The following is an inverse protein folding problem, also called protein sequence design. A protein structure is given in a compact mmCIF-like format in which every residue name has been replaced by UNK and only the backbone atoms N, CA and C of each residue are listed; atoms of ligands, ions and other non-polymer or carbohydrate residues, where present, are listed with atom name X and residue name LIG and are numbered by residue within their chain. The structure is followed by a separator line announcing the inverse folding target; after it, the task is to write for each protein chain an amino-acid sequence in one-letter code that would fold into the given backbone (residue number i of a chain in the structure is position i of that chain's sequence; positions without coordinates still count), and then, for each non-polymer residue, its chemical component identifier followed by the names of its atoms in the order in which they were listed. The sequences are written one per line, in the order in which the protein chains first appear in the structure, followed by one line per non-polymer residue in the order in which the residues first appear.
data_IF_537479261933
#
_entry.id   IF_537479261933
#
_cell.length_a   1.000
_cell.length_b   1.000
_cell.length_c   1.000
_cell.angle_alpha   90.00
_cell.angle_beta   90.00
_cell.angle_gamma   90.00
#
_symmetry.space_group_name_H-M   'P 1'
#
loop_
_entity.id
_entity.type
_entity.pdbx_description
1 polymer ?
#
# COMPACT_ATOMS: atom_id res chain seq x y z
N UNK A 1 -10.06 -49.91 -14.32
CA UNK A 1 -8.94 -48.61 -15.30
C UNK A 1 -8.67 -47.85 -14.04
N UNK A 2 -6.98 -47.92 -14.40
CA UNK A 2 -6.84 -46.47 -12.85
C UNK A 2 -7.38 -44.90 -13.47
N UNK A 3 -7.58 -44.37 -11.97
CA UNK A 3 -7.98 -43.38 -11.96
C UNK A 3 -7.48 -42.82 -11.64
N UNK A 4 -7.40 -41.15 -11.57
CA UNK A 4 -6.65 -40.47 -10.70
C UNK A 4 -7.71 -38.99 -10.26
N UNK A 5 -7.11 -38.71 -9.43
CA UNK A 5 -7.58 -37.61 -8.53
C UNK A 5 -7.58 -36.33 -9.31
N UNK A 6 -8.41 -35.30 -9.24
CA UNK A 6 -8.43 -34.11 -10.25
C UNK A 6 -8.79 -33.35 -9.13
N UNK A 7 -8.33 -32.07 -8.10
CA UNK A 7 -9.35 -31.40 -7.31
C UNK A 7 -9.69 -30.26 -8.02
N UNK A 8 -10.94 -29.85 -8.59
CA UNK A 8 -11.71 -28.87 -9.27
C UNK A 8 -12.13 -27.90 -8.10
N UNK A 9 -11.22 -26.56 -8.07
CA UNK A 9 -11.68 -25.37 -7.68
C UNK A 9 -12.16 -24.02 -7.95
N UNK A 10 -13.33 -23.59 -7.69
CA UNK A 10 -13.84 -22.50 -8.08
C UNK A 10 -12.42 -21.25 -7.80
N UNK A 11 -12.81 -20.49 -8.82
CA UNK A 11 -11.73 -19.53 -9.53
C UNK A 11 -11.97 -18.38 -8.16
N UNK A 12 -12.92 -17.68 -8.39
CA UNK A 12 -13.23 -16.65 -7.46
C UNK A 12 -13.44 -16.71 -6.06
N UNK A 13 -13.87 -18.56 -5.33
CA UNK A 13 -13.79 -18.65 -4.26
C UNK A 13 -13.25 -19.63 -4.26
N UNK A 14 -11.89 -19.91 -3.26
CA UNK A 14 -11.02 -21.04 -3.41
C UNK A 14 -11.60 -21.83 -2.09
N UNK A 15 -12.48 -21.93 -1.29
CA UNK A 15 -13.59 -22.74 -0.33
C UNK A 15 -14.25 -23.46 -0.97
N UNK A 16 -14.34 -23.71 -2.14
CA UNK A 16 -15.58 -24.48 -2.57
C UNK A 16 -14.81 -25.16 -3.74
N UNK A 17 -14.35 -26.56 -3.58
CA UNK A 17 -14.02 -27.56 -4.06
C UNK A 17 -14.67 -28.58 -4.24
N UNK A 18 -14.16 -29.74 -5.07
CA UNK A 18 -14.52 -31.18 -5.20
C UNK A 18 -13.69 -32.28 -5.90
N UNK A 19 -13.23 -33.27 -5.64
CA UNK A 19 -12.90 -34.25 -6.41
C UNK A 19 -13.35 -34.84 -7.39
N UNK A 20 -12.47 -34.86 -9.20
CA UNK A 20 -13.29 -35.51 -9.92
C UNK A 20 -12.08 -36.75 -10.25
N UNK A 21 -13.05 -37.90 -10.46
CA UNK A 21 -11.60 -38.85 -10.85
C UNK A 21 -11.91 -39.13 -12.06
N UNK A 22 -10.71 -38.77 -12.92
CA UNK A 22 -10.63 -38.67 -14.57
C UNK A 22 -9.53 -40.03 -14.98
N UNK A 23 -9.68 -40.78 -16.07
CA UNK A 23 -8.91 -41.68 -16.48
C UNK A 23 -7.16 -41.34 -16.39
N UNK A 24 -6.65 -42.35 -16.42
CA UNK A 24 -5.13 -41.85 -16.80
C UNK A 24 -4.94 -42.06 -18.85
N UNK A 25 -3.82 -40.78 -19.08
CA UNK A 25 -4.01 -40.29 -20.72
C UNK A 25 -3.75 -41.81 -21.67
N UNK A 26 -3.41 -42.94 -21.18
CA UNK A 26 -3.57 -44.00 -22.02
C UNK A 26 -4.84 -44.49 -23.03
N UNK A 27 -5.89 -44.23 -22.39
CA UNK A 27 -7.13 -44.38 -23.70
C UNK A 27 -7.48 -42.48 -24.14
N UNK A 28 -6.98 -41.87 -24.75
CA UNK A 28 -7.33 -40.66 -25.48
C UNK A 28 -8.44 -40.87 -26.30
N UNK A 29 -9.93 -40.87 -25.79
CA UNK A 29 -11.55 -41.16 -26.86
C UNK A 29 -11.96 -39.67 -26.10
N UNK A 30 -12.22 -39.33 -25.12
CA UNK A 30 -12.83 -38.51 -24.43
C UNK A 30 -11.70 -37.03 -23.53
N UNK A 31 -12.28 -36.32 -24.24
CA UNK A 31 -11.82 -34.38 -23.18
C UNK A 31 -12.17 -34.38 -22.51
N UNK A 32 -11.26 -34.33 -21.45
CA UNK A 32 -11.28 -34.48 -19.77
C UNK A 32 -11.77 -33.43 -19.55
N UNK A 33 -11.84 -32.15 -20.47
CA UNK A 33 -12.15 -30.37 -20.22
C UNK A 33 -13.36 -30.47 -19.94
N UNK A 34 -14.59 -30.96 -20.87
CA UNK A 34 -16.28 -31.22 -20.97
C UNK A 34 -16.45 -31.48 -19.65
N UNK A 35 -15.93 -32.64 -19.46
CA UNK A 35 -16.45 -33.57 -17.92
C UNK A 35 -16.25 -32.85 -16.70
N UNK A 36 -15.22 -31.95 -16.76
CA UNK A 36 -14.66 -31.05 -15.99
C UNK A 36 -15.47 -29.79 -15.66
N UNK A 37 -15.90 -29.20 -16.86
CA UNK A 37 -17.02 -28.03 -16.93
C UNK A 37 -18.43 -28.52 -16.60
N UNK A 38 -18.81 -29.64 -17.25
CA UNK A 38 -19.92 -30.19 -16.72
C UNK A 38 -20.21 -30.98 -15.33
N UNK A 39 -19.35 -31.38 -14.86
CA UNK A 39 -19.00 -31.25 -13.42
C UNK A 39 -19.30 -30.36 -12.54
N UNK A 40 -18.09 -29.35 -12.71
CA UNK A 40 -17.85 -28.23 -11.93
C UNK A 40 -19.29 -27.29 -11.77
N UNK A 41 -19.97 -26.93 -13.32
CA UNK A 41 -21.51 -26.56 -13.51
C UNK A 41 -22.60 -27.28 -12.45
N UNK A 42 -22.43 -28.38 -12.52
CA UNK A 42 -23.63 -29.30 -11.48
C UNK A 42 -22.97 -28.81 -10.24
N UNK A 43 -21.58 -29.29 -9.44
CA UNK A 43 -21.16 -29.18 -8.34
C UNK A 43 -21.76 -28.24 -8.01
N UNK A 44 -20.83 -26.81 -8.41
CA UNK A 44 -20.99 -25.39 -8.04
C UNK A 44 -22.49 -24.57 -8.39
N UNK A 45 -23.05 -25.21 -8.64
CA UNK A 45 -24.52 -24.34 -9.66
C UNK A 45 -24.44 -23.74 -10.15
N UNK A 46 -23.52 -23.19 -11.19
CA UNK A 46 -23.25 -22.03 -11.75
C UNK A 46 -23.22 -22.41 -13.21
N UNK A 47 -24.14 -22.15 -13.88
CA UNK A 47 -24.28 -21.95 -15.56
C UNK A 47 -22.84 -21.70 -16.35
N UNK A 48 -22.45 -20.23 -15.63
CA UNK A 48 -21.67 -19.25 -16.62
C UNK A 48 -19.87 -20.04 -16.91
N UNK A 49 -19.84 -21.20 -16.33
CA UNK A 49 -18.41 -21.61 -15.98
C UNK A 49 -18.21 -22.30 -17.65
N UNK A 50 -17.14 -21.77 -18.33
CA UNK A 50 -16.62 -22.00 -19.27
C UNK A 50 -14.78 -22.13 -19.32
N UNK A 51 -14.33 -21.21 -18.57
CA UNK A 51 -12.99 -21.51 -18.42
C UNK A 51 -12.21 -22.56 -17.19
N UNK A 52 -10.72 -23.16 -17.55
CA UNK A 52 -10.06 -23.82 -16.47
C UNK A 52 -8.68 -23.25 -17.08
N UNK A 53 -8.13 -23.18 -15.79
CA UNK A 53 -6.89 -22.68 -15.23
C UNK A 53 -6.09 -23.68 -14.66
N UNK A 54 -4.74 -23.72 -15.20
CA UNK A 54 -3.88 -24.73 -14.33
C UNK A 54 -3.39 -23.87 -13.56
N UNK A 55 -2.53 -24.77 -12.31
CA UNK A 55 -1.56 -23.74 -11.45
C UNK A 55 -0.81 -22.57 -11.69
N UNK A 56 -1.02 -21.21 -11.66
CA UNK A 56 -0.17 -20.22 -12.20
C UNK A 56 -0.68 -19.70 -13.21
N UNK A 57 -2.07 -19.77 -13.50
CA UNK A 57 -2.77 -18.93 -14.40
C UNK A 57 -3.33 -19.18 -16.04
N UNK A 58 -2.58 -20.20 -15.99
CA UNK A 58 -2.24 -20.57 -17.62
C UNK A 58 -3.89 -21.16 -17.53
N UNK A 59 -4.00 -21.17 -18.94
CA UNK A 59 -5.40 -20.92 -19.29
C UNK A 59 -5.15 -22.72 -20.11
N UNK A 60 -6.06 -23.44 -19.81
CA UNK A 60 -6.21 -24.62 -20.59
C UNK A 60 -6.76 -24.34 -21.96
N UNK A 61 -6.06 -23.89 -23.04
CA UNK A 61 -6.83 -23.62 -24.16
C UNK A 61 -8.04 -25.13 -24.99
N UNK A 62 -8.59 -24.55 -25.72
CA UNK A 62 -9.55 -26.02 -26.34
C UNK A 62 -9.11 -27.48 -27.16
N UNK A 63 -7.85 -27.13 -27.41
CA UNK A 63 -7.14 -27.98 -28.07
C UNK A 63 -6.34 -28.42 -27.69
N UNK A 64 -5.85 -28.15 -26.27
CA UNK A 64 -4.99 -28.79 -25.40
C UNK A 64 -5.00 -30.32 -24.93
N UNK A 65 -4.41 -31.46 -24.48
CA UNK A 65 -5.01 -31.98 -23.06
C UNK A 65 -3.96 -31.61 -22.04
N UNK A 66 -5.13 -32.01 -20.73
CA UNK A 66 -4.85 -32.04 -19.61
C UNK A 66 -2.78 -32.90 -18.84
N UNK A 67 -2.22 -32.34 -18.48
CA UNK A 67 -1.75 -32.74 -18.50
C UNK A 67 -1.24 -33.37 -17.41
N UNK A 68 -0.54 -34.71 -17.46
CA UNK A 68 -0.79 -36.17 -16.75
C UNK A 68 -0.51 -35.45 -15.09
N UNK A 69 0.26 -34.41 -15.30
CA UNK A 69 1.02 -34.23 -14.19
C UNK A 69 0.17 -33.18 -13.00
N UNK A 70 -1.03 -32.64 -13.72
CA UNK A 70 -2.00 -31.54 -13.03
C UNK A 70 -2.86 -32.70 -11.97
N UNK A 71 -2.68 -32.13 -10.68
CA UNK A 71 -3.60 -32.70 -9.60
C UNK A 71 -4.46 -31.83 -9.10
N UNK A 72 -4.65 -30.59 -9.68
CA UNK A 72 -5.63 -29.56 -9.11
C UNK A 72 -5.97 -28.33 -10.84
N UNK A 73 -7.13 -28.08 -10.76
CA UNK A 73 -7.72 -27.54 -11.25
C UNK A 73 -8.37 -26.05 -10.96
N UNK A 74 -8.48 -25.16 -11.61
CA UNK A 74 -9.30 -24.02 -11.17
C UNK A 74 -10.25 -23.61 -12.08
N UNK A 75 -11.85 -23.36 -12.20
CA UNK A 75 -12.77 -23.13 -12.88
C UNK A 75 -13.16 -21.69 -12.83
N UNK A 76 -13.59 -21.26 -14.48
CA UNK A 76 -13.98 -19.48 -13.91
C UNK A 76 -14.94 -19.64 -15.35
N UNK A 77 -16.06 -18.19 -15.19
CA UNK A 77 -16.73 -17.40 -15.95
C UNK A 77 -16.17 -16.77 -17.16
N UNK A 78 -14.49 -16.25 -16.95
CA UNK A 78 -14.04 -15.65 -17.87
C UNK A 78 -13.23 -14.87 -16.84
N UNK A 79 -13.25 -14.45 -15.57
CA UNK A 79 -12.89 -13.75 -15.09
C UNK A 79 -11.07 -14.29 -14.65
N UNK A 80 -10.40 -13.20 -14.15
CA UNK A 80 -8.98 -13.70 -14.16
C UNK A 80 -8.55 -14.88 -13.04
N UNK A 81 -7.58 -15.19 -13.39
CA UNK A 81 -7.20 -16.55 -12.12
C UNK A 81 -6.74 -15.61 -11.04
N UNK A 82 -7.69 -16.14 -9.78
CA UNK A 82 -7.59 -16.25 -8.48
C UNK A 82 -6.57 -17.13 -7.73
N UNK A 83 -6.16 -17.90 -8.05
CA UNK A 83 -5.22 -19.08 -7.40
C UNK A 83 -3.75 -19.13 -7.46
N UNK A 84 -3.37 -19.88 -6.57
CA UNK A 84 -1.96 -19.51 -6.51
C UNK A 84 -0.71 -19.73 -7.50
N UNK A 85 -0.15 -19.24 -7.51
CA UNK A 85 1.27 -18.35 -8.94
C UNK A 85 1.88 -20.13 -9.09
N UNK A 86 2.30 -20.71 -9.95
CA UNK A 86 2.89 -21.63 -10.83
C UNK A 86 4.20 -22.28 -10.20
N UNK A 87 4.20 -23.12 -9.56
CA UNK A 87 5.40 -23.43 -8.64
C UNK A 87 6.99 -23.73 -9.66
N UNK A 88 6.99 -22.77 -9.26
CA UNK A 88 8.69 -22.27 -10.23
C UNK A 88 9.77 -23.82 -10.05
N UNK A 89 10.08 -24.08 -11.43
CA UNK A 89 10.48 -25.82 -11.20
C UNK A 89 11.90 -25.09 -11.40
N UNK A 90 12.68 -25.95 -10.36
CA UNK A 90 14.19 -25.63 -10.01
C UNK A 90 15.25 -24.85 -9.08
N UNK A 91 14.21 -23.41 -8.67
CA UNK A 91 15.30 -22.38 -7.70
C UNK A 91 14.27 -23.39 -6.49
N UNK A 92 14.81 -24.14 -5.64
CA UNK A 92 15.26 -24.09 -4.15
C UNK A 92 15.24 -22.59 -3.57
N UNK A 93 14.14 -22.06 -2.96
CA UNK A 93 13.79 -21.20 -2.59
C UNK A 93 14.65 -21.30 -0.77
N UNK A 94 15.46 -20.56 -1.31
CA UNK A 94 16.71 -20.47 0.67
C UNK A 94 15.17 -20.65 1.54
N UNK A 95 15.27 -20.75 2.71
CA UNK A 95 14.18 -20.80 3.69
C UNK A 95 14.84 -18.82 4.02
N UNK A 96 14.00 -18.03 4.41
CA UNK A 96 14.08 -16.99 4.63
C UNK A 96 15.22 -16.72 5.87
N UNK A 97 15.96 -16.50 5.46
CA UNK A 97 17.19 -16.25 6.96
C UNK A 97 17.05 -15.93 8.28
N UNK A 98 15.69 -15.31 7.98
CA UNK A 98 14.94 -14.20 9.24
C UNK A 98 13.65 -14.34 8.74
N UNK A 99 12.69 -14.51 9.78
CA UNK A 99 11.63 -14.36 9.96
C UNK A 99 11.23 -13.56 10.99
N UNK A 100 10.57 -12.44 11.46
CA UNK A 100 10.57 -11.74 12.78
C UNK A 100 9.68 -11.27 12.82
N UNK A 101 8.54 -11.40 13.88
CA UNK A 101 7.78 -11.03 14.75
C UNK A 101 7.48 -9.97 15.53
N UNK A 102 7.00 -8.36 15.11
CA UNK A 102 6.93 -7.58 16.33
C UNK A 102 5.56 -6.78 16.45
N UNK A 103 5.51 -7.09 18.18
CA UNK A 103 4.28 -7.59 18.69
C UNK A 103 3.47 -8.85 19.30
N UNK A 104 4.66 -9.28 19.97
CA UNK A 104 4.04 -11.03 20.06
C UNK A 104 2.69 -10.83 21.27
N UNK A 105 2.53 -9.30 21.87
CA UNK A 105 1.40 -9.25 22.57
C UNK A 105 0.10 -8.79 21.60
N UNK A 106 0.22 -8.35 20.69
CA UNK A 106 -0.86 -7.94 19.54
C UNK A 106 -1.69 -9.17 19.01
N UNK A 107 -3.02 -9.06 19.09
CA UNK A 107 -3.55 -10.45 18.43
C UNK A 107 -3.29 -10.21 17.10
N UNK A 108 -3.16 -11.19 16.44
CA UNK A 108 -1.84 -11.19 14.88
C UNK A 108 -3.10 -12.37 13.89
N UNK A 109 -4.05 -11.88 12.84
CA UNK A 109 -4.50 -12.82 12.28
C UNK A 109 -3.56 -14.19 11.72
N UNK A 110 -4.36 -15.39 11.66
CA UNK A 110 -3.51 -16.62 11.69
C UNK A 110 -3.57 -16.48 10.16
N UNK A 111 -4.41 -16.15 9.13
CA UNK A 111 -4.30 -15.69 7.53
C UNK A 111 -3.23 -14.69 6.96
N UNK A 112 -2.95 -13.95 8.02
CA UNK A 112 -1.73 -12.78 7.65
C UNK A 112 -0.43 -13.26 7.86
N UNK A 113 -0.53 -14.36 9.13
CA UNK A 113 0.66 -15.09 9.35
C UNK A 113 1.43 -16.23 8.26
N UNK A 114 0.18 -16.81 7.36
CA UNK A 114 0.25 -17.60 6.27
C UNK A 114 0.49 -16.75 5.31
N UNK A 115 -0.14 -15.52 4.99
CA UNK A 115 0.55 -14.66 3.86
C UNK A 115 1.71 -14.26 4.50
N UNK A 116 2.14 -14.28 5.30
CA UNK A 116 3.57 -13.98 5.47
C UNK A 116 5.01 -14.84 5.65
N UNK A 117 4.46 -16.20 6.12
CA UNK A 117 5.19 -17.14 5.74
C UNK A 117 5.21 -17.32 4.29
N UNK A 118 4.31 -17.21 3.41
CA UNK A 118 4.59 -17.38 1.74
C UNK A 118 4.83 -16.24 1.43
N UNK A 119 5.14 -15.02 1.81
CA UNK A 119 6.15 -14.36 1.33
C UNK A 119 7.56 -13.74 1.41
N UNK A 120 7.89 -14.44 2.69
CA UNK A 120 8.92 -14.88 3.26
C UNK A 120 9.80 -16.51 2.58
N UNK A 121 9.13 -17.35 1.77
CA UNK A 121 9.32 -18.16 0.99
C UNK A 121 9.58 -17.61 -0.18
N UNK A 122 9.12 -16.43 -1.06
CA UNK A 122 9.81 -16.46 -2.39
C UNK A 122 11.32 -15.83 -2.49
N UNK A 123 11.51 -16.54 -3.63
CA UNK A 123 12.75 -16.11 -4.40
C UNK A 123 13.80 -15.15 -3.75
N UNK A 124 14.70 -14.67 -3.54
CA UNK A 124 15.54 -13.74 -3.20
C UNK A 124 15.15 -13.11 -1.76
N UNK A 125 13.81 -13.04 -1.41
CA UNK A 125 13.65 -12.86 0.36
C UNK A 125 14.86 -13.31 1.18
N UNK A 126 15.38 -12.87 2.04
CA UNK A 126 16.38 -13.08 2.78
C UNK A 126 15.80 -12.31 4.31
N UNK A 127 14.58 -11.67 4.44
CA UNK A 127 14.08 -10.80 5.51
C UNK A 127 12.41 -10.58 5.67
N UNK A 128 11.89 -11.09 6.33
CA UNK A 128 10.37 -10.93 6.89
C UNK A 128 10.19 -10.46 8.11
N UNK A 129 9.53 -9.05 8.35
CA UNK A 129 9.13 -8.84 9.15
C UNK A 129 7.73 -8.03 9.50
N UNK A 130 6.94 -8.47 10.07
CA UNK A 130 5.33 -8.65 10.98
C UNK A 130 5.66 -6.96 11.51
N UNK A 131 4.94 -5.88 11.32
CA UNK A 131 4.67 -5.45 12.47
C UNK A 131 3.17 -5.71 13.27
N UNK A 132 3.16 -4.83 14.35
CA UNK A 132 2.00 -5.18 15.31
C UNK A 132 0.50 -5.12 14.80
N UNK A 133 0.51 -4.42 13.91
CA UNK A 133 -0.70 -4.71 12.83
C UNK A 133 -1.17 -5.04 11.86
N UNK A 134 -0.18 -6.20 11.63
CA UNK A 134 0.06 -7.19 10.71
C UNK A 134 -1.52 -7.90 9.99
N UNK A 135 -2.20 -7.90 9.36
CA UNK A 135 -3.44 -8.28 8.94
C UNK A 135 -3.46 -8.54 7.20
N UNK A 136 -4.43 -9.71 7.20
CA UNK A 136 -4.75 -10.10 6.04
C UNK A 136 -5.30 -9.00 5.21
N UNK A 137 -4.09 -9.03 3.50
CA UNK A 137 -4.22 -7.87 2.24
C UNK A 137 -4.85 -8.85 1.43
N UNK A 138 -5.54 -8.34 0.01
CA UNK A 138 -5.93 -8.98 -0.67
C UNK A 138 -4.99 -10.23 -1.36
N UNK A 139 -3.48 -9.86 -1.49
CA UNK A 139 -2.76 -11.27 -2.42
C UNK A 139 -2.05 -11.05 -0.87
N UNK A 140 -1.18 -10.48 -0.38
CA UNK A 140 0.18 -10.19 0.73
C UNK A 140 -0.55 -9.25 1.67
N UNK A 141 -0.04 -9.44 2.99
CA UNK A 141 -0.13 -9.25 4.03
C UNK A 141 0.18 -7.60 4.36
N UNK A 142 -0.57 -6.67 5.09
CA UNK A 142 -0.34 -5.25 5.03
C UNK A 142 0.15 -5.53 6.46
N UNK A 143 0.86 -3.98 6.64
CA UNK A 143 1.73 -4.21 8.10
C UNK A 143 2.86 -5.03 8.01
N UNK A 144 4.05 -4.69 6.82
CA UNK A 144 4.97 -5.83 7.14
C UNK A 144 6.04 -4.72 6.21
N UNK A 145 7.19 -5.02 6.49
CA UNK A 145 8.62 -4.96 5.80
C UNK A 145 8.99 -6.13 5.28
N UNK A 146 9.61 -6.41 4.24
CA UNK A 146 10.16 -7.52 3.28
C UNK A 146 11.39 -7.14 2.78
N UNK A 147 12.20 -7.41 3.17
CA UNK A 147 13.99 -7.74 2.93
C UNK A 147 14.21 -8.80 1.55
N UNK A 148 14.54 -8.00 0.33
CA UNK A 148 14.62 -8.49 -0.69
C UNK A 148 16.19 -8.82 -1.82
N UNK A 149 16.44 -9.69 -2.29
CA UNK A 149 17.79 -9.13 -3.36
C UNK A 149 17.34 -8.27 -4.58
N UNK A 150 16.00 -8.71 -5.27
CA UNK A 150 15.59 -8.01 -5.86
C UNK A 150 14.05 -7.45 -5.54
N UNK A 151 13.18 -6.77 -6.38
CA UNK A 151 11.44 -6.27 -6.50
C UNK A 151 11.08 -7.17 -6.48
N UNK A 152 9.82 -6.73 -6.19
CA UNK A 152 8.61 -7.90 -6.28
C UNK A 152 7.45 -6.50 -5.56
N UNK A 153 7.38 -5.66 -7.23
CA UNK A 153 5.64 -4.91 -7.24
C UNK A 153 4.79 -4.64 -6.42
N UNK A 154 4.30 -6.23 -6.50
CA UNK A 154 3.09 -6.50 -5.45
C UNK A 154 3.05 -6.52 -4.42
N UNK A 155 4.28 -6.27 -2.97
CA UNK A 155 4.90 -6.43 -2.23
C UNK A 155 4.56 -4.91 -1.75
N UNK A 156 4.66 -4.09 -2.32
CA UNK A 156 4.23 -2.89 -2.44
C UNK A 156 3.14 -2.42 -2.37
N UNK A 157 1.99 -2.89 -3.06
CA UNK A 157 0.75 -2.79 -3.51
C UNK A 157 0.25 -1.85 -4.48
N UNK A 158 -0.99 -1.81 -4.77
CA UNK A 158 -1.56 -0.90 -6.05
C UNK A 158 -1.43 0.78 -5.43
N UNK A 159 -1.43 1.17 -4.45
CA UNK A 159 -1.28 2.35 -3.67
C UNK A 159 0.23 2.43 -3.01
N UNK A 160 1.11 2.31 -4.50
CA UNK A 160 2.82 3.10 -4.13
C UNK A 160 2.38 4.51 -4.17
N UNK A 161 3.44 4.91 -2.60
CA UNK A 161 3.68 6.23 -2.07
C UNK A 161 2.57 6.74 -0.88
N UNK A 162 1.36 5.80 -0.87
CA UNK A 162 0.87 6.25 -0.10
C UNK A 162 1.48 6.18 1.07
N UNK A 163 1.11 7.52 2.39
CA UNK A 163 1.39 8.13 3.34
C UNK A 163 0.98 8.83 3.97
N UNK A 164 1.04 9.22 5.30
CA UNK A 164 0.83 10.11 6.13
C UNK A 164 1.50 12.00 5.96
N UNK A 165 0.72 12.74 6.23
CA UNK A 165 1.42 13.78 6.24
C UNK A 165 0.81 15.09 7.55
N UNK A 166 1.79 15.58 8.13
CA UNK A 166 0.89 16.11 9.51
C UNK A 166 1.52 17.82 9.33
N UNK A 167 0.50 18.81 9.33
CA UNK A 167 0.59 20.00 8.72
C UNK A 167 -0.03 21.00 9.63
N UNK A 168 1.00 21.74 10.38
CA UNK A 168 0.17 23.36 11.13
C UNK A 168 -0.90 23.82 10.59
N UNK A 169 -2.07 23.51 11.32
CA UNK A 169 -2.98 24.90 10.13
C UNK A 169 -3.17 26.13 10.97
N UNK A 170 -2.83 26.67 12.42
CA UNK A 170 -2.96 27.54 13.23
C UNK A 170 -2.54 27.84 14.05
N UNK A 171 -1.92 29.09 14.68
CA UNK A 171 -1.58 29.54 16.12
C UNK A 171 -2.42 28.47 17.00
N UNK A 172 -2.03 28.83 18.57
CA UNK A 172 -2.50 28.21 19.90
C UNK A 172 -3.86 29.32 19.89
N UNK A 173 -4.29 29.95 19.50
CA UNK A 173 -5.65 31.37 19.71
C UNK A 173 -6.83 31.18 18.46
N UNK A 174 -6.39 29.74 17.83
CA UNK A 174 -7.46 29.31 16.82
C UNK A 174 -8.16 28.14 17.45
N UNK A 175 -7.72 27.64 18.06
CA UNK A 175 -7.75 26.23 18.86
C UNK A 175 -9.35 26.63 19.78
N UNK A 176 -9.06 27.78 20.44
CA UNK A 176 -9.97 28.36 21.26
C UNK A 176 -11.72 28.56 20.95
N UNK A 177 -11.32 28.66 19.49
CA UNK A 177 -12.48 29.51 18.67
C UNK A 177 -12.98 28.59 17.72
N UNK A 178 -11.92 27.11 17.56
CA UNK A 178 -12.59 25.91 16.63
C UNK A 178 -13.67 25.18 16.51
N UNK A 179 -14.72 25.68 16.14
CA UNK A 179 -15.85 24.73 16.26
C UNK A 179 -16.09 23.97 15.21
N UNK A 180 -15.73 22.56 15.21
CA UNK A 180 -15.99 21.61 13.96
C UNK A 180 -16.48 21.24 13.19
N UNK A 181 -18.09 21.53 13.62
CA UNK A 181 -19.34 21.67 12.43
C UNK A 181 -18.64 22.84 11.87
N UNK A 182 -18.11 24.04 12.18
CA UNK A 182 -18.38 25.26 11.36
C UNK A 182 -17.09 24.69 10.55
N UNK A 183 -16.08 24.20 11.02
CA UNK A 183 -14.61 23.92 10.28
C UNK A 183 -15.61 23.06 8.81
N UNK A 184 -16.13 22.34 9.85
CA UNK A 184 -16.25 21.04 8.43
C UNK A 184 -17.28 21.77 7.31
N UNK A 185 -18.39 22.23 7.48
CA UNK A 185 -18.97 23.67 6.37
C UNK A 185 -18.21 24.16 5.27
N UNK A 186 -16.96 24.36 5.88
CA UNK A 186 -16.28 25.14 4.77
C UNK A 186 -14.96 24.36 4.38
N UNK A 187 -15.62 23.12 4.56
CA UNK A 187 -14.70 22.16 3.81
C UNK A 187 -15.20 21.39 2.42
N UNK A 188 -15.90 22.65 1.48
CA UNK A 188 -16.52 21.87 0.03
C UNK A 188 -15.21 21.91 -0.87
N UNK A 189 -15.69 21.09 -2.09
CA UNK A 189 -14.98 20.76 -3.46
C UNK A 189 -13.73 20.32 -2.92
N UNK A 190 -13.82 19.23 -2.38
CA UNK A 190 -12.36 18.70 -2.38
C UNK A 190 -12.44 17.37 -2.65
N UNK A 191 -13.51 16.74 -3.51
CA UNK A 191 -13.61 15.75 -4.27
C UNK A 191 -13.25 16.25 -5.71
N UNK A 192 -13.88 17.11 -5.86
CA UNK A 192 -13.77 17.99 -7.17
C UNK A 192 -12.53 18.00 -8.13
N UNK A 193 -12.37 18.00 -9.42
CA UNK A 193 -11.01 18.48 -10.24
C UNK A 193 -10.37 19.46 -9.14
N UNK A 194 -9.38 19.89 -8.88
CA UNK A 194 -8.07 21.12 -8.09
C UNK A 194 -8.62 22.13 -9.78
N UNK A 195 -9.05 23.60 -9.55
CA UNK A 195 -8.92 24.48 -10.53
C UNK A 195 -7.67 24.92 -10.67
N UNK A 196 -6.73 24.75 -9.68
CA UNK A 196 -5.52 25.39 -9.79
C UNK A 196 -4.32 24.97 -10.80
N UNK A 197 -3.68 25.50 -11.16
CA UNK A 197 -2.25 24.73 -12.52
C UNK A 197 -1.75 23.64 -11.66
N UNK A 198 -2.09 22.51 -12.51
CA UNK A 198 -1.72 21.37 -12.33
C UNK A 198 -0.35 20.60 -12.74
N UNK A 199 -0.23 21.72 -13.84
CA UNK A 199 1.68 21.39 -14.82
C UNK A 199 2.71 22.00 -13.57
N UNK A 200 2.17 23.44 -13.19
CA UNK A 200 2.98 24.29 -12.60
C UNK A 200 3.44 23.38 -11.16
N UNK A 201 2.17 23.14 -10.52
CA UNK A 201 1.80 22.50 -9.15
C UNK A 201 3.09 21.28 -9.32
N UNK A 202 3.06 20.29 -9.88
CA UNK A 202 3.70 18.86 -10.12
C UNK A 202 5.09 19.54 -10.73
N UNK A 203 5.19 20.42 -11.54
CA UNK A 203 7.00 21.12 -11.84
C UNK A 203 7.30 21.17 -10.70
N UNK A 204 6.52 21.99 -9.57
CA UNK A 204 7.24 22.19 -8.32
C UNK A 204 7.89 21.24 -7.18
N UNK A 205 7.33 20.08 -7.89
CA UNK A 205 8.03 18.44 -7.40
C UNK A 205 9.12 17.83 -8.11
N UNK A 206 9.68 18.66 -9.20
CA UNK A 206 10.22 18.07 -10.16
C UNK A 206 9.66 17.19 -11.05
N UNK A 207 7.90 17.31 -11.16
CA UNK A 207 7.56 16.36 -12.16
C UNK A 207 7.28 17.25 -13.44
N UNK A 208 7.90 16.83 -14.58
CA UNK A 208 7.76 17.29 -15.81
C UNK A 208 7.24 16.66 -16.91
N UNK A 209 6.36 15.05 -16.74
CA UNK A 209 5.80 15.19 -17.49
C UNK A 209 4.69 14.07 -16.73
N UNK A 210 3.77 13.79 -17.38
CA UNK A 210 2.17 14.10 -17.45
C UNK A 210 1.56 12.52 -17.23
N UNK A 211 0.63 12.20 -16.73
CA UNK A 211 -0.07 11.00 -15.94
C UNK A 211 -1.81 11.07 -16.26
N UNK A 212 -2.75 10.48 -17.03
CA UNK A 212 -4.05 10.63 -17.36
C UNK A 212 -4.68 10.08 -15.40
N UNK A 213 -3.92 10.38 -14.71
CA UNK A 213 -4.87 10.73 -13.34
C UNK A 213 -4.49 12.36 -12.88
N UNK A 214 -3.37 13.07 -13.23
CA UNK A 214 -3.48 14.47 -12.87
C UNK A 214 -4.26 15.66 -12.98
N UNK A 215 -5.31 15.46 -13.69
CA UNK A 215 -6.35 16.48 -13.73
C UNK A 215 -7.27 15.94 -12.95
N UNK A 216 -7.84 14.89 -12.96
CA UNK A 216 -9.10 14.24 -11.93
C UNK A 216 -9.28 13.87 -10.62
N UNK A 217 -7.58 13.70 -9.87
CA UNK A 217 -7.19 13.06 -9.23
C UNK A 217 -6.28 13.77 -7.90
N UNK A 218 -5.58 14.30 -8.67
CA UNK A 218 -4.60 15.41 -7.54
C UNK A 218 -5.08 16.55 -7.26
N UNK A 219 -5.13 16.22 -5.80
CA UNK A 219 -5.57 16.87 -4.84
C UNK A 219 -6.56 16.53 -3.85
N UNK A 220 -6.85 14.89 -4.63
CA UNK A 220 -7.72 14.47 -3.72
C UNK A 220 -7.40 13.40 -2.49
N UNK A 221 -8.35 13.67 -1.64
CA UNK A 221 -8.04 11.96 -0.54
C UNK A 221 -8.69 10.63 -0.84
N UNK A 222 -9.78 11.03 -2.12
CA UNK A 222 -10.24 9.47 -2.60
C UNK A 222 -10.97 8.61 -1.46
N UNK A 223 -10.77 7.46 -1.42
CA UNK A 223 -11.28 6.22 -1.11
C UNK A 223 -10.64 5.53 -0.12
N UNK A 224 -11.42 4.57 0.48
CA UNK A 224 -10.91 3.16 1.36
C UNK A 224 -10.54 4.14 2.90
N UNK A 225 -9.34 3.28 3.28
CA UNK A 225 -8.89 3.94 4.57
C UNK A 225 -7.97 5.38 4.46
N UNK A 226 -8.26 6.04 3.36
CA UNK A 226 -7.72 7.33 2.98
C UNK A 226 -8.85 8.16 3.92
N UNK A 227 -8.24 9.70 4.46
CA UNK A 227 -9.01 10.52 5.43
C UNK A 227 -7.66 11.88 4.84
N UNK A 228 -8.18 13.16 5.44
CA UNK A 228 -7.80 14.39 5.97
C UNK A 228 -8.57 15.00 6.66
N UNK A 229 -7.86 15.09 8.17
CA UNK A 229 -8.58 15.55 9.82
C UNK A 229 -7.91 16.61 10.15
N UNK A 230 -8.47 17.55 10.97
CA UNK A 230 -8.42 18.72 11.76
C UNK A 230 -8.22 17.68 13.17
N UNK A 231 -7.28 17.60 13.95
CA UNK A 231 -6.78 17.15 14.67
C UNK A 231 -5.93 18.41 15.92
N UNK A 232 -6.34 17.60 17.06
CA UNK A 232 -5.39 18.74 18.30
C UNK A 232 -4.55 17.75 19.43
N UNK A 233 -3.66 18.33 19.70
CA UNK A 233 -2.96 17.44 20.68
C UNK A 233 -3.76 17.49 21.66
N UNK A 234 -3.46 15.95 21.94
CA UNK A 234 -4.73 15.98 23.60
C UNK A 234 -3.62 15.36 24.64
N UNK A 235 -2.35 15.05 24.28
CA UNK A 235 -0.92 14.53 25.23
C UNK A 235 0.01 14.68 24.76
N UNK A 236 0.94 15.47 25.47
CA UNK A 236 2.38 15.55 24.73
C UNK A 236 3.09 14.63 26.02
N UNK A 237 3.62 13.41 25.51
CA UNK A 237 4.76 12.62 26.00
C UNK A 237 6.04 12.99 26.68
N UNK A 238 6.93 13.55 24.99
CA UNK A 238 8.12 13.65 25.24
C UNK A 238 7.64 15.53 24.73
N UNK A 239 7.99 16.52 26.08
CA UNK A 239 7.93 17.67 25.46
C UNK A 239 9.58 18.38 24.76
N UNK A 240 10.42 17.63 24.87
CA UNK A 240 11.47 18.55 23.90
C UNK A 240 11.23 17.81 22.87
N UNK A 241 11.27 16.44 22.45
CA UNK A 241 10.84 16.22 21.18
C UNK A 241 9.62 17.15 20.41
N UNK A 242 8.50 16.91 21.01
CA UNK A 242 7.25 17.89 20.89
C UNK A 242 7.60 19.45 20.41
N UNK A 243 8.40 20.26 21.15
CA UNK A 243 9.10 21.60 20.90
C UNK A 243 9.92 21.56 19.61
N UNK A 244 10.66 20.28 19.76
CA UNK A 244 11.83 20.21 18.46
C UNK A 244 11.08 19.99 16.91
N UNK A 245 9.79 19.74 17.22
CA UNK A 245 8.75 19.65 16.15
C UNK A 245 8.00 20.52 16.07
N UNK A 246 8.29 21.56 16.88
CA UNK A 246 7.06 23.26 17.16
C UNK A 246 5.49 22.34 16.89
N UNK A 247 5.31 21.26 17.95
CA UNK A 247 4.44 21.06 18.66
C UNK A 247 3.77 21.82 19.71
N UNK A 248 2.63 22.45 19.45
CA UNK A 248 2.14 23.40 20.27
C UNK A 248 0.73 22.88 21.03
N UNK A 249 0.58 22.25 21.76
CA UNK A 249 -0.64 22.12 22.41
C UNK A 249 -2.16 22.40 22.23
N UNK A 250 -2.00 23.99 21.89
CA UNK A 250 -3.09 24.91 21.57
C UNK A 250 -3.23 24.95 20.29
N UNK A 251 -2.47 24.56 19.27
CA UNK A 251 -2.20 24.71 17.68
C UNK A 251 -3.52 23.38 17.22
N UNK A 252 -4.13 23.99 15.48
CA UNK A 252 -4.83 22.89 14.72
C UNK A 252 -3.80 22.80 14.20
N UNK A 253 -4.06 21.12 14.18
CA UNK A 253 -3.11 20.28 12.71
C UNK A 253 -4.37 19.76 12.02
N UNK A 254 -3.48 19.77 10.86
CA UNK A 254 -4.61 18.85 9.50
C UNK A 254 -3.42 17.34 9.45
N UNK A 255 -3.85 16.27 9.73
CA UNK A 255 -3.46 14.62 8.98
C UNK A 255 -3.53 14.60 7.92
N UNK A 256 -3.20 14.33 6.56
CA UNK A 256 -3.52 13.75 5.32
C UNK A 256 -3.10 12.60 5.10
N UNK A 257 -3.92 11.68 4.92
CA UNK A 257 -3.35 10.13 4.85
C UNK A 257 -3.84 9.80 3.08
N UNK A 258 -3.40 9.68 2.31
CA UNK A 258 -3.49 9.90 1.14
C UNK A 258 -2.11 9.14 0.14
N UNK A 259 -2.57 8.18 -0.91
CA UNK A 259 -1.21 8.11 -2.13
C UNK A 259 -1.55 8.53 -3.69
N UNK A 260 -0.83 7.81 -4.52
CA UNK A 260 -0.93 7.94 -5.85
C UNK A 260 -1.99 8.20 -6.55
N UNK A 261 -3.03 7.53 -5.84
CA UNK A 261 -4.56 7.88 -6.56
C UNK A 261 -4.04 6.54 -7.69
N UNK A 262 -4.67 6.83 -9.10
CA UNK A 262 -4.89 5.73 -9.51
C UNK A 262 -3.54 5.33 -10.16
N UNK A 263 -2.42 6.25 -10.05
CA UNK A 263 -1.37 5.93 -10.54
C UNK A 263 -0.66 5.24 -10.12
N UNK A 264 -0.56 4.82 -8.90
CA UNK A 264 0.60 3.98 -8.17
C UNK A 264 -0.24 2.25 -9.08
N UNK A 265 -1.78 2.26 -9.23
CA UNK A 265 -2.21 0.71 -9.56
C UNK A 265 -2.29 0.75 -11.40
N UNK A 266 -2.14 1.69 -11.93
CA UNK A 266 -1.95 2.16 -13.24
C UNK A 266 -0.15 1.20 -13.28
N UNK A 267 0.53 1.68 -12.35
CA UNK A 267 1.80 1.05 -12.38
C UNK A 267 2.17 -0.34 -12.13
N UNK A 268 1.65 -0.58 -11.39
CA UNK A 268 1.32 -2.10 -11.11
C UNK A 268 0.58 -3.44 -11.21
N UNK A 269 -0.42 -2.51 -12.58
CA UNK A 269 -0.96 -3.13 -13.57
C UNK A 269 -0.35 -3.28 -15.04
N UNK A 270 0.50 -2.85 -15.46
CA UNK A 270 1.67 -2.94 -15.79
C UNK A 270 2.60 -3.84 -15.38
N UNK A 271 3.28 -4.21 -14.41
CA UNK A 271 4.21 -5.20 -14.22
C UNK A 271 3.00 -6.35 -14.20
N UNK A 272 1.96 -6.29 -13.47
CA UNK A 272 1.38 -7.78 -13.06
C UNK A 272 0.57 -8.58 -14.38
N UNK A 273 0.27 -7.73 -15.47
CA UNK A 273 -0.56 -8.09 -16.74
C UNK A 273 -0.03 -9.56 -16.79
N UNK A 274 1.09 -10.90 -17.21
CA UNK A 274 2.03 -11.82 -17.03
C UNK A 274 1.56 -12.59 -16.07
N UNK A 275 2.21 -12.32 -14.85
CA UNK A 275 2.57 -12.61 -13.52
C UNK A 275 1.77 -11.83 -12.27
N UNK A 276 1.23 -12.27 -11.13
CA UNK A 276 0.40 -11.64 -10.77
C UNK A 276 1.61 -11.27 -9.58
N UNK A 277 2.83 -11.76 -9.69
CA UNK A 277 3.84 -11.67 -8.35
C UNK A 277 5.30 -11.51 -9.44
N UNK A 278 5.52 -11.05 -10.20
CA UNK A 278 6.85 -10.95 -11.02
C UNK A 278 8.17 -10.46 -9.79
N UNK A 279 8.95 -11.17 -10.17
CA UNK A 279 9.98 -11.34 -9.53
C UNK A 279 11.14 -10.37 -10.51
N UNK A 280 11.52 -9.11 -9.84
CA UNK A 280 12.23 -8.47 -10.78
C UNK A 280 13.88 -8.41 -10.19
N UNK A 281 14.70 -9.30 -11.16
CA UNK A 281 15.96 -9.44 -10.37
C UNK A 281 16.98 -8.62 -10.17
N UNK A 282 17.88 -8.57 -9.18
CA UNK A 282 19.06 -7.63 -9.05
C UNK A 282 19.67 -7.17 -10.29
N UNK A 283 20.08 -5.91 -10.63
CA UNK A 283 21.04 -5.31 -11.70
C UNK A 283 19.87 -5.68 -13.24
N UNK A 284 18.80 -5.66 -13.19
CA UNK A 284 18.02 -6.31 -14.41
C UNK A 284 18.09 -4.75 -14.64
N UNK A 285 17.80 -4.25 -16.46
CA UNK A 285 17.08 -2.84 -16.76
C UNK A 285 16.10 -3.11 -16.21
N UNK A 286 14.83 -3.71 -16.32
CA UNK A 286 13.59 -3.65 -15.81
C UNK A 286 13.31 -3.21 -14.36
N UNK A 287 14.25 -3.89 -13.40
CA UNK A 287 14.56 -2.93 -11.80
C UNK A 287 14.31 -1.25 -11.98
N UNK A 288 15.38 -1.17 -13.07
CA UNK A 288 16.04 0.29 -12.92
C UNK A 288 14.58 0.82 -13.70
N UNK A 289 14.08 0.42 -14.76
CA UNK A 289 13.09 1.14 -15.33
C UNK A 289 11.66 1.37 -14.28
N UNK A 290 11.72 0.33 -13.29
CA UNK A 290 10.24 0.14 -12.50
C UNK A 290 10.47 1.06 -11.03
N UNK A 291 12.05 1.24 -10.90
CA UNK A 291 12.37 2.41 -9.74
C UNK A 291 11.59 4.03 -10.00
N UNK A 292 12.27 4.15 -11.34
CA UNK A 292 11.73 5.23 -12.01
C UNK A 292 10.21 5.73 -12.07
N UNK A 293 9.52 4.82 -12.13
CA UNK A 293 8.15 4.36 -12.18
C UNK A 293 7.95 4.56 -11.13
N UNK A 294 8.11 3.75 -9.70
CA UNK A 294 7.95 3.92 -8.45
C UNK A 294 7.95 4.97 -7.81
N UNK A 295 9.34 5.67 -7.90
CA UNK A 295 9.97 7.22 -7.61
C UNK A 295 8.87 7.78 -8.39
N UNK A 296 8.43 8.03 -8.95
CA UNK A 296 7.32 8.93 -9.15
C UNK A 296 6.50 9.01 -8.95
N UNK A 297 5.62 7.76 -8.94
CA UNK A 297 4.20 7.63 -8.27
C UNK A 297 4.74 8.46 -6.65
N UNK A 298 5.67 7.64 -5.84
CA UNK A 298 5.96 7.94 -4.48
C UNK A 298 6.17 9.81 -4.83
N UNK A 299 6.83 10.45 -5.30
CA UNK A 299 7.25 12.21 -5.48
C UNK A 299 5.36 12.47 -5.92
N UNK A 300 4.48 12.10 -6.87
CA UNK A 300 3.20 12.45 -6.91
C UNK A 300 2.55 12.18 -6.16
N UNK A 301 2.57 11.55 -5.40
CA UNK A 301 1.84 11.08 -3.87
C UNK A 301 1.95 11.86 -3.00
N UNK A 302 3.47 12.67 -2.82
CA UNK A 302 3.74 13.64 -1.84
C UNK A 302 3.17 14.84 -2.38
N UNK A 303 3.33 15.55 -3.45
CA UNK A 303 2.58 16.34 -4.46
C UNK A 303 1.33 16.71 -4.01
N UNK A 304 0.10 15.48 -3.59
CA UNK A 304 -0.86 15.00 -3.90
C UNK A 304 -1.43 15.04 -2.01
N UNK A 305 -0.63 15.00 -1.43
CA UNK A 305 -0.95 15.52 0.22
C UNK A 305 -0.59 16.41 0.66
N UNK A 306 0.32 17.32 -0.03
CA UNK A 306 0.62 18.56 -0.14
C UNK A 306 -0.84 19.46 -0.45
N UNK A 307 -1.22 19.23 -1.93
CA UNK A 307 -2.59 19.53 -2.45
C UNK A 307 -3.93 19.57 -1.55
N UNK A 308 -3.87 18.58 -1.18
CA UNK A 308 -5.18 18.63 -0.55
C UNK A 308 -4.76 19.30 1.48
N UNK A 309 -3.88 19.25 1.36
CA UNK A 309 -3.20 20.48 2.90
C UNK A 309 -3.61 21.49 2.41
N UNK A 310 -2.89 21.97 1.30
CA UNK A 310 -2.74 23.43 0.44
C UNK A 310 -4.38 23.62 0.29
N UNK A 311 -5.56 23.03 -0.45
CA UNK A 311 -7.07 22.84 -0.91
C UNK A 311 -7.66 23.34 0.79
N UNK A 312 -7.13 22.63 1.64
CA UNK A 312 -7.97 22.50 3.30
C UNK A 312 -7.96 23.72 3.59
N UNK A 313 -6.78 24.09 3.75
CA UNK A 313 -6.04 25.56 4.37
C UNK A 313 -6.61 26.86 3.58
N UNK A 314 -6.75 26.60 2.18
CA UNK A 314 -7.81 27.48 1.83
C UNK A 314 -9.17 27.67 1.46
N UNK A 315 -10.11 26.31 1.84
CA UNK A 315 -11.61 26.79 2.29
C UNK A 315 -11.00 27.23 3.66
N UNK A 316 -10.84 27.12 4.40
CA UNK A 316 -10.49 27.64 6.00
C UNK A 316 -10.00 28.97 6.04
N UNK A 317 -9.19 29.27 4.87
CA UNK A 317 -8.31 31.20 5.24
C UNK A 317 -8.95 32.07 4.19
N UNK A 318 -10.04 31.56 3.29
CA UNK A 318 -11.56 32.08 2.86
C UNK A 318 -12.45 32.69 3.21
N UNK A 319 -12.31 32.32 4.55
CA UNK A 319 -13.93 32.69 5.25
C UNK A 319 -13.95 33.31 6.86
N UNK A 320 -12.38 32.94 6.72
CA UNK A 320 -11.91 33.83 8.25
C UNK A 320 -10.80 34.90 8.23
N UNK A 321 -11.45 35.90 8.98
CA UNK A 321 -9.96 37.28 9.64
C UNK A 321 -9.18 36.62 10.29
N UNK A 322 -8.82 35.78 10.08
CA UNK A 322 -7.28 34.87 10.66
C UNK A 322 -5.91 35.29 10.26
N UNK A 323 -6.23 36.50 9.34
CA UNK A 323 -4.95 37.00 9.06
C UNK A 323 -4.82 38.01 9.32
N UNK A 324 -4.33 37.75 11.02
CA UNK A 324 -3.47 38.96 11.58
C UNK A 324 -1.66 38.65 11.45
N UNK A 325 -1.28 37.39 11.36
CA UNK A 325 0.00 37.11 12.07
C UNK A 325 0.80 36.94 11.14
N UNK A 326 0.46 36.74 9.28
CA UNK A 326 1.60 36.67 8.16
C UNK A 326 1.80 37.90 7.67
N UNK A 327 2.02 39.04 8.32
CA UNK A 327 2.76 40.21 7.64
C UNK A 327 3.42 39.70 6.23
N UNK A 328 2.95 39.18 5.15
CA UNK A 328 3.95 38.54 3.93
C UNK A 328 2.80 39.05 2.70
N UNK A 329 1.89 40.15 3.14
CA UNK A 329 1.41 40.19 1.77
C UNK A 329 2.34 41.06 0.96
N UNK A 330 2.92 40.69 0.80
CA UNK A 330 4.34 41.74 -0.39
C UNK A 330 3.24 41.42 -1.90
N UNK A 331 2.67 42.44 -2.39
CA UNK A 331 1.77 42.55 -3.33
C UNK A 331 3.03 42.75 -4.77
N UNK A 332 4.00 43.03 -4.50
CA UNK A 332 5.34 43.08 -6.16
C UNK A 332 5.88 41.34 -6.33
N UNK A 333 5.79 40.84 -5.41
CA UNK A 333 7.05 39.28 -5.58
C UNK A 333 5.79 38.18 -6.48
N UNK A 334 6.52 37.92 -7.81
CA UNK A 334 5.63 36.78 -8.50
C UNK A 334 5.68 35.10 -8.11
N UNK A 335 5.91 35.26 -7.01
CA UNK A 335 6.69 34.03 -6.28
C UNK A 335 5.62 32.92 -4.96
N UNK A 336 5.01 34.12 -4.35
CA UNK A 336 4.01 33.60 -4.14
C UNK A 336 2.68 33.30 -4.25
N UNK A 337 2.59 32.42 -5.18
CA UNK A 337 1.30 32.00 -5.64
C UNK A 337 0.33 31.17 -4.78
N UNK A 338 0.72 30.24 -3.98
CA UNK A 338 0.14 29.04 -3.00
C UNK A 338 0.45 29.49 -1.63
N UNK A 339 -0.56 29.02 -0.56
CA UNK A 339 -0.64 29.34 0.75
C UNK A 339 0.67 28.48 1.30
N UNK A 340 1.79 28.27 2.01
CA UNK A 340 2.82 28.27 2.54
C UNK A 340 2.16 27.16 3.41
N UNK A 341 2.83 25.78 3.16
CA UNK A 341 2.57 24.96 3.82
C UNK A 341 3.55 24.74 5.17
N UNK A 342 2.67 25.09 6.35
CA UNK A 342 3.61 24.60 8.10
C UNK A 342 3.59 23.06 8.11
N UNK A 343 4.04 21.92 6.84
CA UNK A 343 4.92 20.89 6.79
C UNK A 343 5.21 20.26 8.27
N UNK A 344 5.20 19.21 8.71
CA UNK A 344 6.20 19.29 10.16
C UNK A 344 6.42 17.64 9.91
N UNK A 345 5.61 16.64 9.06
CA UNK A 345 6.20 15.31 8.82
C UNK A 345 5.32 15.02 7.54
N UNK A 346 5.78 14.08 7.32
CA UNK A 346 5.58 13.40 5.84
C UNK A 346 6.37 12.13 5.43
N UNK A 347 5.51 11.21 5.72
CA UNK A 347 6.09 9.89 5.69
C UNK A 347 5.12 8.70 4.76
N UNK A 348 6.19 8.03 3.79
CA UNK A 348 5.25 6.93 2.85
C UNK A 348 5.34 5.89 3.42
N UNK A 349 4.49 4.72 3.94
CA UNK A 349 4.25 3.45 4.20
C UNK A 349 3.98 2.46 3.12
N UNK A 350 3.37 2.61 1.90
CA UNK A 350 3.40 1.99 0.64
C UNK A 350 4.74 2.42 -0.36
N UNK A 351 5.99 1.26 -0.07
CA UNK A 351 7.82 1.81 -1.29
C UNK A 351 8.41 0.62 -0.94
N UNK A 352 9.49 0.66 -1.75
CA UNK A 352 10.69 -0.06 -1.79
C UNK A 352 11.09 1.11 -1.84
N UNK A 353 12.28 0.44 -0.93
CA UNK A 353 13.67 1.27 -0.69
C UNK A 353 15.44 0.16 -0.85
N UNK A 354 16.21 0.95 -1.05
CA UNK A 354 17.67 0.13 -0.50
C UNK A 354 17.84 0.60 0.35
N UNK A 355 18.28 -0.30 1.19
CA UNK A 355 19.36 -0.80 2.93
C UNK A 355 20.15 -1.70 2.98
N UNK A 356 21.06 -1.26 3.16
CA UNK A 356 22.01 -2.48 3.78
C UNK A 356 21.52 -2.70 5.51
N UNK A 357 21.54 -3.91 5.67
CA UNK A 357 20.83 -4.66 6.63
C UNK A 357 21.52 -6.16 7.30
N UNK A 358 22.05 -6.50 8.34
CA UNK A 358 22.61 -7.43 9.00
C UNK A 358 21.30 -8.36 9.35
N UNK A 359 21.58 -9.61 8.21
CA UNK A 359 20.62 -10.98 7.87
C UNK A 359 21.64 -11.60 7.89
N UNK A 360 21.38 -12.95 8.62
CA UNK A 360 21.73 -14.49 8.44
C UNK A 360 23.25 -14.25 8.89
N UNK A 361 23.64 -13.37 9.74
CA UNK A 361 25.33 -13.57 10.18
C UNK A 361 26.00 -12.48 9.57
N UNK A 362 25.53 -11.49 8.40
CA UNK A 362 26.30 -10.75 8.03
C UNK A 362 25.47 -9.61 7.25
N UNK A 363 26.24 -8.65 6.73
CA UNK A 363 25.36 -7.05 6.02
C UNK A 363 25.07 -7.49 4.79
N UNK A 364 24.03 -6.80 4.38
CA UNK A 364 23.75 -7.38 3.35
C UNK A 364 23.10 -6.04 2.69
N UNK A 365 23.06 -5.90 1.18
CA UNK A 365 22.14 -4.95 0.66
C UNK A 365 20.87 -5.19 -0.42
N UNK A 366 19.89 -4.98 0.28
CA UNK A 366 18.68 -5.39 0.25
C UNK A 366 17.45 -4.27 -0.37
N UNK A 367 16.70 -4.32 -1.33
CA UNK A 367 15.18 -3.88 -1.47
C UNK A 367 14.13 -4.30 -0.14
N UNK A 368 14.61 -3.01 0.44
CA UNK A 368 13.02 -3.16 1.64
C UNK A 368 11.43 -2.49 0.99
N UNK A 369 11.08 -3.61 0.41
CA UNK A 369 9.33 -3.21 0.23
C UNK A 369 8.72 -3.21 1.72
N UNK A 370 7.59 -1.96 1.80
CA UNK A 370 6.91 -1.74 2.65
C UNK A 370 5.78 -2.13 2.38
N UNK A 371 4.77 -2.51 3.05
CA UNK A 371 3.32 -2.09 2.62
C UNK A 371 2.50 -2.17 4.40
N UNK A 372 1.60 -0.66 4.05
CA UNK A 372 1.57 -0.57 5.59
C UNK A 372 2.82 -0.70 6.67
N UNK A 373 3.78 0.04 6.04
CA UNK A 373 4.89 0.02 7.05
C UNK A 373 5.38 1.44 7.09
N UNK A 374 5.87 2.09 7.72
CA UNK A 374 6.59 3.35 7.40
C UNK A 374 7.93 3.18 7.70
N UNK A 375 9.17 3.45 7.54
CA UNK A 375 10.57 3.78 7.39
C UNK A 375 11.00 4.56 9.14
N UNK A 376 11.70 4.03 9.46
CA UNK A 376 12.20 4.91 11.16
C UNK A 376 13.56 4.69 11.48
N UNK A 377 13.84 5.57 9.87
CA UNK A 377 15.30 6.09 9.29
C UNK A 377 14.98 7.55 9.23
N UNK A 378 13.73 8.18 8.98
CA UNK A 378 13.18 8.95 8.73
C UNK A 378 12.43 10.13 9.41
N UNK A 379 12.83 9.86 10.87
CA UNK A 379 12.57 10.71 11.98
C UNK A 379 11.30 9.78 12.58
N UNK A 380 10.90 10.91 12.87
CA UNK A 380 9.03 10.63 13.56
C UNK A 380 8.02 10.20 12.36
N UNK A 381 7.47 9.10 13.16
CA UNK A 381 6.31 8.20 12.36
C UNK A 381 4.70 9.06 12.74
N UNK A 382 4.14 9.46 11.83
CA UNK A 382 2.98 9.46 12.12
C UNK A 382 2.10 7.92 11.72
N UNK A 383 1.47 7.14 13.42
CA UNK A 383 0.58 5.88 13.28
C UNK A 383 -0.81 6.88 13.53
N UNK A 384 -1.74 6.67 12.07
CA UNK A 384 -2.83 6.75 12.44
C UNK A 384 -4.02 5.95 13.28
N UNK A 385 -4.83 6.19 13.91
CA UNK A 385 -6.29 5.33 14.05
C UNK A 385 -6.83 4.93 13.23
N UNK A 386 -8.05 4.77 13.35
CA UNK A 386 -8.97 4.86 12.18
C UNK A 386 -9.81 5.93 12.03
N UNK A 387 -10.59 6.17 11.21
CA UNK A 387 -11.64 6.95 11.12
C UNK A 387 -12.52 7.57 12.44
N UNK A 388 -12.20 8.64 13.39
CA UNK A 388 -12.95 8.97 14.77
C UNK A 388 -12.07 8.58 15.69
N UNK A 389 -10.91 8.03 15.43
CA UNK A 389 -9.84 7.44 16.47
C UNK A 389 -9.10 8.37 16.88
N UNK A 390 -7.85 8.01 17.70
CA UNK A 390 -6.33 8.62 18.14
C UNK A 390 -5.50 8.42 17.28
N UNK A 391 -5.19 9.35 16.85
CA UNK A 391 -3.68 9.12 16.13
C UNK A 391 -2.45 10.19 16.95
N UNK A 392 -1.20 8.65 16.72
CA UNK A 392 0.27 9.25 17.39
C UNK A 392 1.00 9.81 16.63
N UNK A 393 2.17 10.30 17.39
CA UNK A 393 3.51 10.58 16.58
C UNK A 393 4.38 9.85 17.43
N UNK A 394 4.82 9.02 16.87
CA UNK A 394 5.92 7.64 17.35
C UNK A 394 7.35 8.06 16.67
N UNK A 395 8.57 7.92 17.54
CA UNK A 395 9.73 8.08 17.56
C UNK A 395 10.25 6.99 17.30
N UNK A 396 10.81 6.15 16.29
CA UNK A 396 11.51 5.42 16.01
C UNK A 396 12.77 4.97 17.34
N UNK A 397 13.28 3.62 17.92
CA UNK A 397 14.21 3.46 18.66
C UNK A 397 15.16 2.51 18.35
N UNK A 398 16.03 2.18 18.37
CA UNK A 398 17.67 1.79 18.01
C UNK A 398 17.93 1.76 16.76
N UNK A 399 18.79 0.90 16.05
CA UNK A 399 19.33 1.38 14.96
C UNK A 399 18.49 0.64 13.79
N UNK A 400 17.33 0.28 13.89
CA UNK A 400 16.80 -0.23 12.97
C UNK A 400 17.36 -1.71 12.30
N UNK A 401 17.96 -1.97 12.26
CA UNK A 401 18.60 -3.70 12.29
C UNK A 401 17.75 -4.36 12.51
N UNK A 402 17.94 -4.48 14.32
CA UNK A 402 16.99 -6.07 14.56
C UNK A 402 15.96 -5.77 14.48
N UNK A 403 15.12 -4.89 13.98
CA UNK A 403 13.46 -4.82 13.81
C UNK A 403 12.45 -4.52 12.75
N UNK A 404 13.63 -4.28 11.87
CA UNK A 404 13.40 -3.74 10.51
C UNK A 404 12.50 -2.49 11.20
N UNK A 405 13.19 -1.32 11.62
CA UNK A 405 12.83 -0.57 11.99
C UNK A 405 11.61 0.15 12.85
N UNK A 406 11.77 -0.61 14.14
CA UNK A 406 10.24 -1.17 14.72
C UNK A 406 10.28 -1.39 16.37
N UNK A 407 10.81 -0.27 16.62
CA UNK A 407 10.32 0.01 18.05
C UNK A 407 9.87 1.35 18.67
N UNK A 408 8.63 1.93 18.71
CA UNK A 408 8.04 3.44 19.34
C UNK A 408 7.67 3.22 20.63
N UNK A 409 8.35 4.42 20.96
CA UNK A 409 8.00 5.36 22.40
C UNK A 409 7.00 6.77 21.54
N UNK A 410 5.72 6.57 22.47
CA UNK A 410 4.92 7.33 22.34
C UNK A 410 5.42 8.67 21.92
N UNK A 411 5.37 9.78 21.28
CA UNK A 411 5.91 11.56 21.76
C UNK A 411 4.92 12.30 21.90
N UNK A 412 3.55 12.00 21.33
CA UNK A 412 2.61 12.85 21.33
C UNK A 412 1.65 12.29 20.76
N UNK A 413 -0.04 12.26 21.45
CA UNK A 413 -1.04 11.70 21.58
C UNK A 413 -1.88 12.83 20.77
N UNK A 414 -2.49 12.75 19.90
CA UNK A 414 -3.71 13.68 18.77
C UNK A 414 -4.86 13.20 19.00
N UNK A 415 -5.76 13.90 20.46
CA UNK A 415 -7.09 13.62 19.98
C UNK A 415 -7.66 14.59 19.19
N UNK A 416 -8.58 13.54 18.57
CA UNK A 416 -9.85 14.38 17.66
C UNK A 416 -10.80 15.18 18.38
N UNK A 417 -11.58 16.11 18.39
CA UNK A 417 -12.63 16.65 18.44
C UNK A 417 -13.75 16.33 17.10
N UNK A 418 -14.66 15.77 17.64
CA UNK A 418 -16.25 15.61 16.80
C UNK A 418 -16.54 16.54 16.91
#
# INVERSE_FOLDING_TARGET
MPLRALTVTLNFDHSRKFVLLIPEAHEAHKNPKERIIREAKNKFRAKGISTIFLQGGILLADEEALPESTTQVWVGKGEPYAGPPKPLGGVSGSRPEDIRVIGAKSFIDDSALKQLQKVASLPGVRLAVAMPDLHPGGRFPIGCAIGSEGIYPALIGSDVGCGIALYRLSSSAARARANPKKLASLLQGLDEPWSGSVTEWLAHYGIERTSEFDKDSLGTVGSGNHFAEICTPERIVDASIATSLNIDEDALYLLVHTGSRGLGASILGRETVNDSNPYLPPDSPHLAEYMVEHDYAVTWAIANRDLVAHRIKQCISSTTSFSSDSQDYDAGSPRQRWISLDKIIDVTHNSVTRHSLFVGGGPRDLWVHRKGAAPADKGIVPCPGSRGDFSWLLQPIGDGQLNGAYLIVPVVFIAQRQ
#
